data_IF_483151616806
#
_entry.id   IF_483151616806
#
_cell.length_a   1.000
_cell.length_b   1.000
_cell.length_c   1.000
_cell.angle_alpha   90.00
_cell.angle_beta   90.00
_cell.angle_gamma   90.00
#
_symmetry.space_group_name_H-M   'P 1'
#
loop_
_entity.id
_entity.type
_entity.pdbx_description
1 polymer ?
#
# COMPACT_ATOMS: atom_id res chain seq x y z
N UNK A 1 24.89 47.04 37.87
CA UNK A 1 23.26 45.80 37.43
C UNK A 1 23.72 45.62 36.27
N UNK A 2 24.16 45.02 35.85
CA UNK A 2 23.69 44.11 34.27
C UNK A 2 22.33 43.51 33.92
N UNK A 3 21.61 43.92 33.79
CA UNK A 3 20.41 43.06 33.47
C UNK A 3 20.24 42.31 31.92
N UNK A 4 20.74 40.79 32.02
CA UNK A 4 20.51 40.22 31.15
C UNK A 4 19.00 40.08 30.70
N UNK A 5 18.53 40.73 29.36
CA UNK A 5 17.19 40.00 28.92
C UNK A 5 17.28 38.91 28.34
N UNK A 6 16.32 37.66 29.15
CA UNK A 6 16.37 36.63 28.75
C UNK A 6 14.94 36.87 27.71
N UNK A 7 15.25 37.15 26.46
CA UNK A 7 14.10 36.66 24.91
C UNK A 7 13.89 35.46 25.33
N UNK A 8 12.39 34.99 25.91
CA UNK A 8 11.27 34.04 25.90
C UNK A 8 10.47 34.00 23.99
N UNK A 9 11.67 33.23 23.46
CA UNK A 9 11.32 32.91 21.71
C UNK A 9 9.18 32.30 21.94
N UNK A 10 8.68 33.17 21.73
CA UNK A 10 7.22 32.52 21.04
C UNK A 10 7.66 30.90 19.85
N UNK A 11 7.55 30.32 20.60
CA UNK A 11 7.48 28.87 18.97
C UNK A 11 6.19 28.88 19.08
N UNK A 12 6.03 28.87 18.08
CA UNK A 12 4.41 29.35 17.16
C UNK A 12 3.83 27.78 17.17
N UNK A 13 2.52 28.00 17.51
CA UNK A 13 1.85 26.66 17.16
C UNK A 13 2.15 25.79 16.00
N UNK A 14 2.65 25.91 14.83
CA UNK A 14 2.47 25.63 13.41
C UNK A 14 3.92 25.05 13.62
N UNK A 15 4.86 25.16 14.19
CA UNK A 15 6.04 24.94 14.55
C UNK A 15 5.93 23.55 15.57
N UNK A 16 5.18 23.62 16.48
CA UNK A 16 5.26 22.32 16.89
C UNK A 16 4.43 21.22 16.28
N UNK A 17 3.46 21.78 15.36
CA UNK A 17 3.10 20.76 14.65
C UNK A 17 3.66 19.83 13.62
N UNK A 18 4.93 20.84 12.94
CA UNK A 18 5.51 20.24 11.84
C UNK A 18 6.83 19.66 12.90
N UNK A 19 7.13 19.65 14.16
CA UNK A 19 8.14 18.76 14.72
C UNK A 19 7.44 17.52 14.98
N UNK A 20 6.34 17.46 15.49
CA UNK A 20 5.27 16.29 16.06
C UNK A 20 5.61 15.16 15.02
N UNK A 21 4.97 15.99 13.66
CA UNK A 21 4.54 15.13 12.29
C UNK A 21 6.32 14.17 11.77
N UNK A 22 7.55 15.12 11.99
CA UNK A 22 8.75 14.11 11.54
C UNK A 22 8.94 13.72 12.63
N UNK A 23 8.95 13.85 14.03
CA UNK A 23 9.42 12.59 14.98
C UNK A 23 8.21 11.53 14.49
N UNK A 24 7.07 11.73 14.45
CA UNK A 24 6.13 10.76 13.87
C UNK A 24 6.46 9.85 12.31
N UNK A 25 7.26 10.50 11.47
CA UNK A 25 7.84 10.14 10.14
C UNK A 25 8.92 9.37 10.49
N UNK A 26 9.86 9.85 11.59
CA UNK A 26 11.14 8.80 12.14
C UNK A 26 10.58 7.37 12.71
N UNK A 27 9.91 7.91 13.37
CA UNK A 27 9.54 6.59 14.33
C UNK A 27 8.55 5.61 13.74
N UNK A 28 8.14 5.81 12.49
CA UNK A 28 7.74 4.97 11.23
C UNK A 28 8.27 4.51 10.58
N UNK A 29 9.55 5.21 10.45
CA UNK A 29 10.74 4.56 9.54
C UNK A 29 11.60 3.97 10.26
N UNK A 30 11.71 3.84 11.43
CA UNK A 30 12.73 3.32 12.65
C UNK A 30 12.04 1.60 12.46
N UNK A 31 10.68 1.62 12.68
CA UNK A 31 10.09 0.49 12.75
C UNK A 31 9.49 -0.24 11.51
N UNK A 32 9.48 -0.04 10.57
CA UNK A 32 9.82 -0.25 9.08
C UNK A 32 10.97 -0.72 9.31
N UNK A 33 12.43 0.22 9.29
CA UNK A 33 13.54 -0.65 9.19
C UNK A 33 13.92 -1.78 9.85
N UNK A 34 13.30 -1.71 11.29
CA UNK A 34 13.41 -2.94 12.19
C UNK A 34 12.80 -3.90 12.11
N UNK A 35 11.84 -4.04 11.07
CA UNK A 35 10.87 -4.82 10.55
C UNK A 35 11.76 -5.26 9.44
N UNK A 36 12.33 -4.68 8.49
CA UNK A 36 13.41 -5.13 7.10
C UNK A 36 14.47 -5.88 7.76
N UNK A 37 15.19 -5.17 8.82
CA UNK A 37 16.30 -6.03 9.25
C UNK A 37 16.32 -7.44 9.65
N UNK A 38 15.09 -7.43 10.55
CA UNK A 38 14.81 -8.92 11.08
C UNK A 38 14.30 -9.98 9.61
N UNK A 39 13.15 -9.44 9.44
CA UNK A 39 12.81 -10.00 7.78
C UNK A 39 14.59 -10.63 6.94
N UNK A 40 15.32 -9.54 6.71
CA UNK A 40 16.76 -9.87 5.85
C UNK A 40 17.66 -11.03 7.19
N UNK A 41 17.22 -10.46 8.21
CA UNK A 41 18.14 -11.61 8.95
C UNK A 41 17.32 -13.03 9.12
N UNK A 42 15.92 -13.30 9.13
CA UNK A 42 15.09 -14.05 8.80
C UNK A 42 15.61 -14.97 7.03
N UNK A 43 15.77 -14.44 6.13
CA UNK A 43 16.71 -14.71 5.27
C UNK A 43 17.82 -15.15 4.96
N UNK A 44 18.99 -14.29 5.60
CA UNK A 44 20.09 -14.56 5.59
C UNK A 44 20.44 -15.95 6.43
N UNK A 45 19.47 -16.15 7.58
CA UNK A 45 19.57 -17.38 8.40
C UNK A 45 20.74 -18.62 8.09
N UNK A 46 21.67 -19.29 8.71
CA UNK A 46 22.20 -20.30 7.55
C UNK A 46 20.91 -21.44 8.25
N UNK A 47 20.98 -22.01 6.74
CA UNK A 47 19.55 -23.01 6.63
C UNK A 47 18.06 -22.13 6.31
N UNK A 48 18.08 -21.51 5.95
CA UNK A 48 16.87 -20.65 5.40
C UNK A 48 16.81 -21.23 4.02
N UNK A 49 15.33 -21.81 3.87
CA UNK A 49 15.03 -22.11 2.71
C UNK A 49 14.51 -21.33 1.59
N UNK A 50 14.07 -21.42 0.27
CA UNK A 50 13.38 -20.84 -0.97
C UNK A 50 14.83 -20.09 -1.34
N UNK A 51 14.40 -19.14 -2.36
CA UNK A 51 15.51 -18.38 -2.99
C UNK A 51 15.93 -17.34 -2.12
N UNK A 52 17.14 -16.95 -2.32
CA UNK A 52 17.49 -16.07 -1.36
C UNK A 52 16.87 -16.14 0.20
N UNK A 53 16.54 -17.36 0.67
CA UNK A 53 15.85 -17.61 2.03
C UNK A 53 14.31 -16.93 2.54
N UNK A 54 13.91 -16.62 1.11
CA UNK A 54 12.46 -15.90 1.33
C UNK A 54 11.29 -17.10 1.95
N UNK A 55 11.45 -18.55 1.71
CA UNK A 55 10.47 -19.39 2.51
C UNK A 55 10.65 -18.92 4.12
N UNK A 56 11.61 -18.65 4.54
CA UNK A 56 11.92 -18.58 5.83
C UNK A 56 11.39 -17.34 6.47
N UNK A 57 11.90 -15.96 5.46
CA UNK A 57 11.36 -14.61 5.42
C UNK A 57 9.67 -14.94 5.96
N UNK A 58 9.22 -15.10 5.04
CA UNK A 58 7.79 -15.71 4.76
C UNK A 58 6.83 -16.45 6.09
N UNK A 59 7.95 -16.56 6.18
CA UNK A 59 6.90 -17.62 8.08
C UNK A 59 7.29 -16.99 8.87
N UNK A 60 8.54 -16.25 9.10
CA UNK A 60 8.75 -15.34 10.03
C UNK A 60 7.91 -14.09 9.76
N UNK A 61 7.51 -13.42 8.77
CA UNK A 61 7.01 -12.29 8.24
C UNK A 61 4.96 -12.03 8.86
N UNK A 62 5.31 -13.93 8.53
CA UNK A 62 3.60 -14.49 8.86
C UNK A 62 3.18 -14.01 10.51
N UNK A 63 3.98 -13.87 11.74
CA UNK A 63 4.39 -13.66 13.13
C UNK A 63 4.35 -12.21 13.28
N UNK A 64 4.44 -11.56 12.23
CA UNK A 64 4.71 -10.32 12.71
C UNK A 64 3.54 -9.54 13.75
N UNK A 65 3.56 -8.49 14.55
CA UNK A 65 2.52 -7.64 15.04
C UNK A 65 1.90 -6.66 13.87
N UNK A 66 0.61 -7.03 13.28
CA UNK A 66 0.46 -6.24 12.19
C UNK A 66 -0.02 -5.10 12.26
N UNK A 67 -0.72 -4.73 13.52
CA UNK A 67 -1.24 -2.96 13.47
C UNK A 67 0.13 -2.36 13.69
N UNK A 68 1.31 -1.94 14.32
CA UNK A 68 2.00 -1.00 14.63
C UNK A 68 2.65 -0.79 12.82
N UNK A 69 3.08 -1.99 12.09
CA UNK A 69 3.30 -1.63 10.85
C UNK A 69 2.29 -1.21 10.04
N UNK A 70 0.96 -1.64 9.87
CA UNK A 70 -0.03 -0.80 9.28
C UNK A 70 0.01 0.70 10.14
N UNK A 71 -0.01 1.02 10.90
CA UNK A 71 -0.12 2.66 11.11
C UNK A 71 1.52 3.43 11.14
N UNK A 72 2.54 2.57 11.29
CA UNK A 72 3.73 3.19 10.34
C UNK A 72 3.43 3.54 8.90
N UNK A 73 3.04 2.72 8.07
CA UNK A 73 2.54 2.71 6.63
C UNK A 73 1.93 3.97 6.53
N UNK A 74 1.18 4.16 7.15
CA UNK A 74 -0.61 5.13 7.46
C UNK A 74 0.59 6.75 7.81
N UNK A 75 1.45 6.68 8.61
CA UNK A 75 1.88 8.14 8.93
C UNK A 75 2.88 8.39 7.61
N UNK A 76 3.98 7.23 6.97
CA UNK A 76 4.46 7.77 5.69
C UNK A 76 3.11 7.94 4.79
N UNK A 77 2.45 7.34 4.41
CA UNK A 77 1.49 7.74 3.41
C UNK A 77 0.82 9.46 3.78
N UNK A 78 0.25 9.28 5.05
CA UNK A 78 -0.12 10.92 5.49
C UNK A 78 1.12 11.76 5.04
N UNK A 79 2.56 11.67 5.23
CA UNK A 79 3.22 12.24 5.21
C UNK A 79 3.30 12.65 3.46
N UNK A 80 3.62 11.47 2.78
CA UNK A 80 3.61 11.56 1.25
C UNK A 80 2.65 12.78 0.76
N UNK A 81 1.48 12.40 1.03
CA UNK A 81 0.22 12.83 0.42
C UNK A 81 0.05 14.21 0.87
N UNK A 82 0.08 14.83 2.13
CA UNK A 82 0.84 16.06 2.59
C UNK A 82 1.65 16.72 1.55
N UNK A 83 2.34 16.36 1.25
CA UNK A 83 3.90 16.66 0.46
C UNK A 83 2.85 16.30 -0.81
N UNK A 84 2.55 15.47 -1.25
CA UNK A 84 2.82 15.40 -2.94
C UNK A 84 1.00 16.20 -3.43
N UNK A 85 0.77 17.27 -3.09
CA UNK A 85 -0.73 17.58 -3.59
C UNK A 85 -1.59 17.23 -4.15
N UNK A 86 -2.19 16.44 -3.28
CA UNK A 86 -2.83 15.29 -4.35
C UNK A 86 -4.87 16.45 -3.92
N UNK A 87 -4.03 17.64 -3.34
CA UNK A 87 -5.73 18.68 -2.55
C UNK A 87 -5.51 20.27 -3.40
N UNK A 88 -4.31 20.25 -4.70
CA UNK A 88 -4.51 21.49 -5.48
C UNK A 88 -4.03 22.50 -4.52
N UNK A 89 -3.44 22.55 -3.74
CA UNK A 89 -2.19 23.86 -3.37
C UNK A 89 -0.49 23.35 -3.45
N UNK A 90 -0.39 24.15 -4.05
CA UNK A 90 1.02 24.10 -5.12
C UNK A 90 2.27 24.72 -4.14
N UNK A 91 2.80 23.48 -3.87
CA UNK A 91 4.58 23.89 -3.55
C UNK A 91 5.72 22.80 -4.03
N UNK A 92 5.88 22.60 -5.10
CA UNK A 92 6.69 21.77 -6.02
C UNK A 92 7.08 21.01 -5.52
N UNK A 93 6.38 19.32 -5.12
CA UNK A 93 5.73 18.39 -4.97
C UNK A 93 5.75 17.06 -5.65
N UNK A 94 6.58 17.21 -7.05
CA UNK A 94 6.54 16.29 -7.95
C UNK A 94 6.41 14.66 -8.09
N UNK A 95 7.15 14.34 -7.06
CA UNK A 95 7.62 13.05 -6.71
C UNK A 95 7.03 12.34 -5.77
N UNK A 96 6.28 12.89 -4.52
CA UNK A 96 6.02 12.53 -3.02
C UNK A 96 4.64 11.78 -3.95
N UNK A 97 5.43 10.34 -3.31
CA UNK A 97 4.32 8.99 -3.84
C UNK A 97 4.48 8.10 -3.28
N UNK A 98 3.81 6.74 -2.94
CA UNK A 98 3.78 5.16 -2.37
C UNK A 98 3.54 4.96 -3.49
N UNK A 99 4.76 4.11 -3.88
CA UNK A 99 4.83 2.56 -4.75
C UNK A 99 4.98 1.21 -3.82
N UNK A 100 3.89 0.42 -4.58
CA UNK A 100 3.98 -0.81 -4.04
C UNK A 100 4.18 -1.83 -4.83
N UNK A 101 4.74 -2.78 -4.46
CA UNK A 101 5.33 -3.92 -5.41
C UNK A 101 4.99 -5.27 -4.38
N UNK A 102 3.37 -5.84 -4.99
CA UNK A 102 2.94 -7.13 -4.29
C UNK A 102 3.34 -8.34 -5.07
N UNK A 103 4.15 -9.32 -3.72
CA UNK A 103 4.22 -10.50 -4.73
C UNK A 103 3.42 -11.48 -3.74
N UNK A 104 2.62 -12.34 -4.39
CA UNK A 104 1.39 -13.10 -4.20
C UNK A 104 1.64 -14.51 -4.97
N UNK A 105 1.01 -15.50 -4.05
CA UNK A 105 1.03 -16.53 -4.47
C UNK A 105 0.38 -16.66 -5.80
N UNK A 106 -1.30 -15.90 -6.36
CA UNK A 106 -1.95 -16.34 -7.44
C UNK A 106 -2.55 -14.51 -7.67
N UNK A 107 -3.48 -14.36 -8.63
CA UNK A 107 -3.62 -13.19 -9.16
C UNK A 107 -4.44 -12.50 -8.26
N UNK A 108 -5.53 -14.05 -8.06
CA UNK A 108 -6.71 -13.32 -6.56
C UNK A 108 -6.48 -12.92 -5.55
N UNK A 109 -5.07 -13.49 -4.95
CA UNK A 109 -4.49 -13.19 -3.48
C UNK A 109 -3.98 -11.66 -3.42
N UNK A 110 -2.84 -11.68 -5.00
CA UNK A 110 -2.54 -10.23 -5.50
C UNK A 110 -3.83 -8.83 -5.25
N UNK A 111 -4.93 -9.08 -6.03
CA UNK A 111 -5.48 -7.89 -6.34
C UNK A 111 -6.43 -8.13 -5.26
N UNK A 112 -6.45 -9.33 -4.29
CA UNK A 112 -7.28 -8.58 -3.02
C UNK A 112 -6.42 -7.89 -1.80
N UNK A 113 -4.98 -8.19 -2.13
CA UNK A 113 -4.48 -7.37 -1.46
C UNK A 113 -4.01 -5.48 -2.09
N UNK A 114 -3.99 -5.49 -2.81
CA UNK A 114 -3.95 -4.12 -3.36
C UNK A 114 -5.22 -3.85 -3.31
N UNK A 115 -6.49 -4.47 -3.34
CA UNK A 115 -7.89 -3.82 -2.80
C UNK A 115 -7.78 -3.42 -1.46
N UNK A 116 -7.20 -4.27 -0.71
CA UNK A 116 -7.18 -3.89 1.00
C UNK A 116 -6.32 -3.05 1.05
N UNK A 117 -4.92 -2.90 0.62
CA UNK A 117 -4.08 -2.02 0.84
C UNK A 117 -4.22 -0.44 0.12
N UNK A 118 -4.81 -0.12 -0.99
CA UNK A 118 -5.67 1.05 -1.52
C UNK A 118 -6.92 1.54 -0.55
N UNK A 119 -7.81 0.59 -0.17
CA UNK A 119 -9.00 1.36 0.44
C UNK A 119 -8.37 1.94 1.45
N UNK A 120 -7.69 0.62 2.39
CA UNK A 120 -7.25 0.99 3.79
C UNK A 120 -6.35 2.21 4.09
N UNK A 121 -5.48 2.81 3.38
CA UNK A 121 -4.89 4.10 3.02
C UNK A 121 -5.86 4.94 2.25
N UNK A 122 -6.88 5.41 1.39
CA UNK A 122 -7.25 5.42 0.84
C UNK A 122 -6.45 6.40 -0.33
N UNK A 123 -5.93 5.40 -1.04
CA UNK A 123 -4.93 5.87 -2.29
C UNK A 123 -5.88 5.90 -3.25
N UNK A 124 -5.12 6.67 -4.24
CA UNK A 124 -6.20 6.83 -6.01
C UNK A 124 -6.20 5.57 -6.73
N UNK A 125 -7.55 5.24 -6.91
CA UNK A 125 -7.57 4.20 -7.82
C UNK A 125 -7.34 4.26 -9.18
N UNK A 126 -6.60 3.69 -9.80
CA UNK A 126 -6.56 3.56 -10.90
C UNK A 126 -6.78 2.24 -12.23
N UNK A 127 -6.65 2.47 -13.15
CA UNK A 127 -6.55 0.98 -14.27
C UNK A 127 -5.34 -0.40 -13.71
N UNK A 128 -5.93 -1.31 -13.41
CA UNK A 128 -4.78 -2.61 -13.50
C UNK A 128 -4.64 -3.10 -14.64
N UNK A 129 -3.34 -2.89 -15.09
CA UNK A 129 -3.39 -3.51 -16.47
C UNK A 129 -2.52 -5.17 -16.30
N UNK A 130 -3.08 -6.08 -16.97
CA UNK A 130 -1.88 -7.10 -17.05
C UNK A 130 -3.06 -8.02 -17.11
N UNK A 131 -4.50 -7.87 -16.53
CA UNK A 131 -5.89 -8.90 -16.12
C UNK A 131 -6.46 -8.76 -17.14
N UNK A 132 -6.72 -8.55 -18.72
CA UNK A 132 -7.21 -8.54 -20.09
C UNK A 132 -6.11 -8.42 -21.15
N UNK A 133 -7.16 -8.99 -21.83
CA UNK A 133 -6.33 -9.00 -23.48
C UNK A 133 -7.59 -8.48 -24.18
N UNK A 134 -7.37 -6.96 -25.12
CA UNK A 134 -8.45 -6.25 -25.55
C UNK A 134 -10.10 -6.33 -24.94
N UNK A 135 -9.97 -6.36 -23.62
CA UNK A 135 -11.54 -6.06 -22.79
C UNK A 135 -12.02 -8.03 -22.14
N UNK A 136 -11.06 -8.87 -22.74
CA UNK A 136 -11.80 -10.14 -22.19
C UNK A 136 -10.36 -10.37 -21.55
N UNK A 137 -11.08 -11.05 -20.24
CA UNK A 137 -10.09 -11.46 -18.78
C UNK A 137 -9.30 -12.79 -19.35
N UNK A 138 -7.92 -12.37 -19.06
CA UNK A 138 -7.34 -13.44 -18.98
C UNK A 138 -7.35 -14.83 -18.29
N UNK A 139 -7.30 -15.91 -18.19
CA UNK A 139 -7.35 -17.00 -17.44
C UNK A 139 -6.03 -16.88 -16.57
N UNK A 140 -6.06 -17.00 -15.63
CA UNK A 140 -5.36 -16.32 -14.60
C UNK A 140 -4.60 -17.63 -13.63
N UNK A 141 -5.32 -19.20 -14.20
CA UNK A 141 -5.13 -20.10 -13.42
C UNK A 141 -3.64 -20.86 -13.59
N UNK A 142 -2.99 -20.67 -14.63
CA UNK A 142 -1.61 -20.70 -14.78
C UNK A 142 -0.50 -19.97 -14.59
N UNK A 143 -1.08 -18.76 -14.48
CA UNK A 143 0.20 -17.63 -14.01
C UNK A 143 1.13 -18.26 -12.60
N UNK A 144 0.16 -18.83 -11.71
CA UNK A 144 1.05 -19.23 -10.64
C UNK A 144 1.72 -17.68 -10.11
N UNK A 145 2.20 -17.55 -9.25
CA UNK A 145 2.68 -16.53 -8.59
C UNK A 145 2.71 -15.05 -9.19
N UNK A 146 2.74 -14.12 -8.91
CA UNK A 146 2.45 -12.80 -9.52
C UNK A 146 2.84 -11.27 -8.73
N UNK A 147 3.60 -10.88 -9.59
CA UNK A 147 3.72 -9.28 -9.09
C UNK A 147 3.09 -8.42 -9.69
N UNK A 148 3.01 -7.27 -8.87
CA UNK A 148 1.57 -5.83 -8.75
C UNK A 148 2.36 -5.22 -8.74
N UNK A 149 2.85 -4.27 -9.61
CA UNK A 149 3.52 -2.82 -9.03
C UNK A 149 2.01 -1.87 -9.32
N UNK A 150 2.49 -1.21 -8.22
CA UNK A 150 0.66 0.01 -8.13
C UNK A 150 1.71 1.64 -7.90
N UNK A 151 1.22 2.68 -8.31
CA UNK A 151 2.10 3.65 -8.17
C UNK A 151 1.00 4.65 -7.96
N UNK A 152 1.03 5.44 -6.79
CA UNK A 152 -0.28 6.59 -6.52
C UNK A 152 0.22 7.53 -6.99
N UNK A 153 0.66 7.91 -7.98
CA UNK A 153 1.16 8.91 -8.82
C UNK A 153 1.38 8.69 -10.25
N UNK A 154 1.34 9.35 -11.32
CA UNK A 154 2.01 9.41 -12.72
C UNK A 154 3.33 9.26 -12.92
N UNK A 155 4.07 8.46 -13.35
CA UNK A 155 5.14 8.16 -14.24
C UNK A 155 5.94 9.21 -14.03
N UNK A 156 7.30 9.83 -13.22
CA UNK A 156 8.09 11.63 -13.62
C UNK A 156 7.96 11.80 -15.25
N UNK A 157 7.93 10.95 -16.24
CA UNK A 157 8.76 10.69 -17.55
C UNK A 157 7.45 11.02 -18.16
N UNK A 158 6.10 10.74 -17.86
CA UNK A 158 4.94 10.58 -18.66
C UNK A 158 4.75 9.81 -19.52
N UNK A 159 4.91 8.40 -19.57
CA UNK A 159 5.52 7.49 -20.03
C UNK A 159 4.07 6.94 -19.87
N UNK A 160 3.61 6.91 -21.18
CA UNK A 160 1.79 6.40 -21.17
C UNK A 160 0.93 7.35 -20.02
N UNK A 161 -0.32 7.89 -20.78
CA UNK A 161 -1.59 8.52 -19.59
C UNK A 161 -1.60 7.96 -18.65
N UNK A 162 -1.11 6.89 -17.84
CA UNK A 162 -1.31 6.27 -16.57
C UNK A 162 -1.74 7.14 -15.46
N UNK A 163 -3.18 7.21 -15.44
CA UNK A 163 -3.31 8.13 -14.35
C UNK A 163 -3.25 7.82 -12.60
N UNK A 164 -3.36 8.78 -11.85
CA UNK A 164 -2.85 8.26 -10.16
C UNK A 164 -3.79 6.98 -10.31
N UNK A 165 -2.56 6.12 -9.21
CA UNK A 165 -3.35 4.76 -8.98
C UNK A 165 -3.18 3.60 -9.87
N UNK A 166 -2.30 3.80 -11.00
CA UNK A 166 -2.73 3.06 -11.93
C UNK A 166 -1.25 1.70 -11.40
N UNK A 167 -1.78 0.19 -11.33
CA UNK A 167 -0.86 -0.86 -11.46
C UNK A 167 -0.92 -2.01 -12.07
N UNK A 168 0.19 -2.55 -12.22
CA UNK A 168 0.53 -3.47 -13.32
C UNK A 168 0.74 -4.48 -13.10
N UNK A 169 0.32 -5.82 -13.19
CA UNK A 169 0.02 -7.60 -13.03
C UNK A 169 1.27 -8.08 -13.97
N UNK A 170 2.47 -9.24 -13.41
CA UNK A 170 3.03 -9.88 -14.17
C UNK A 170 3.32 -10.84 -13.55
N UNK A 171 3.62 -12.11 -14.27
CA UNK A 171 4.47 -13.32 -13.83
C UNK A 171 5.13 -12.64 -12.74
N UNK A 172 5.57 -13.59 -11.46
CA UNK A 172 6.47 -13.83 -10.94
C UNK A 172 7.37 -14.73 -10.55
N UNK A 173 9.02 -14.87 -10.48
CA UNK A 173 9.42 -16.07 -10.82
C UNK A 173 10.06 -16.31 -9.08
N UNK A 174 9.87 -15.38 -8.09
CA UNK A 174 10.31 -15.72 -6.87
C UNK A 174 9.69 -15.88 -5.97
N UNK A 175 10.42 -16.58 -4.47
CA UNK A 175 9.92 -16.92 -3.55
C UNK A 175 9.04 -15.78 -2.51
N UNK A 176 9.40 -14.60 -2.32
CA UNK A 176 8.79 -13.82 -1.44
C UNK A 176 7.59 -13.63 -1.35
N UNK A 177 6.63 -13.59 -0.80
CA UNK A 177 5.46 -12.89 0.04
C UNK A 177 4.79 -11.98 0.49
N UNK A 178 4.55 -10.78 -0.19
CA UNK A 178 3.85 -9.81 0.67
C UNK A 178 4.78 -8.07 -0.35
N UNK A 179 4.32 -7.30 0.34
CA UNK A 179 4.54 -6.15 0.28
C UNK A 179 5.44 -5.65 0.16
N UNK A 180 6.53 -5.10 -1.14
CA UNK A 180 7.36 -3.91 -0.65
C UNK A 180 6.44 -2.58 -0.72
N UNK A 181 7.13 -1.41 0.43
CA UNK A 181 6.67 -0.27 0.04
C UNK A 181 7.68 0.79 -0.05
N UNK A 182 7.85 1.23 -0.97
CA UNK A 182 8.56 2.72 -1.28
C UNK A 182 7.70 3.98 -0.94
N UNK A 183 8.33 4.64 -0.14
CA UNK A 183 7.92 6.06 0.13
C UNK A 183 8.74 7.15 0.08
N UNK A 184 8.50 7.90 -1.16
CA UNK A 184 8.99 8.96 -1.45
C UNK A 184 8.28 10.30 -0.77
N UNK A 185 9.28 11.11 0.16
CA UNK A 185 9.17 12.07 0.94
C UNK A 185 9.32 13.40 0.06
N UNK A 186 8.99 14.55 1.03
CA UNK A 186 9.96 15.77 0.46
C UNK A 186 10.73 15.86 0.70
N UNK A 187 11.32 15.53 1.45
CA UNK A 187 12.87 15.13 2.31
C UNK A 187 13.95 14.90 1.24
N UNK A 188 13.55 14.42 0.34
CA UNK A 188 14.43 13.22 -0.79
C UNK A 188 15.54 12.01 -0.69
N UNK A 189 14.81 11.30 0.70
CA UNK A 189 15.61 10.38 1.20
C UNK A 189 14.64 8.97 0.16
N UNK A 190 15.80 8.43 -0.18
CA UNK A 190 14.85 6.70 -0.59
C UNK A 190 14.67 6.01 0.85
N UNK A 191 13.05 5.49 0.40
CA UNK A 191 12.63 4.82 1.91
C UNK A 191 12.14 3.17 0.61
N UNK A 192 12.93 2.41 1.04
CA UNK A 192 12.30 0.99 0.37
C UNK A 192 11.99 0.23 1.84
N UNK A 193 11.16 -0.51 2.44
CA UNK A 193 10.66 -1.16 2.86
C UNK A 193 9.82 -2.12 2.99
N UNK A 194 11.11 -4.03 2.90
CA UNK A 194 10.30 -4.77 3.90
C UNK A 194 9.38 -5.58 2.37
N UNK A 195 9.42 -7.07 3.04
CA UNK A 195 7.74 -7.81 2.43
C UNK A 195 7.31 -7.59 3.32
N UNK A 196 5.96 -6.69 3.28
CA UNK A 196 5.18 -6.80 4.53
C UNK A 196 4.14 -7.87 4.08
N UNK A 197 3.41 -8.51 5.29
CA UNK A 197 2.50 -9.53 4.97
C UNK A 197 1.39 -8.91 4.00
N UNK A 198 0.98 -9.43 3.43
CA UNK A 198 -0.17 -9.54 2.20
C UNK A 198 -1.39 -8.92 2.93
N UNK A 199 -1.69 -9.67 4.51
CA UNK A 199 -2.76 -9.47 5.39
C UNK A 199 -2.37 -8.21 6.42
N UNK A 200 -1.66 -7.11 5.94
CA UNK A 200 -1.67 -6.03 6.70
C UNK A 200 -2.84 -5.01 6.88
N UNK A 201 -3.47 -5.04 5.72
CA UNK A 201 -4.83 -4.63 5.49
C UNK A 201 -6.14 -5.10 5.39
N UNK A 202 -5.80 -6.66 5.66
CA UNK A 202 -7.22 -7.41 5.90
C UNK A 202 -8.65 -6.18 6.37
N UNK A 203 -9.39 -6.47 5.54
CA UNK A 203 -10.86 -5.44 5.73
C UNK A 203 -11.41 -6.84 6.88
N UNK A 204 -11.10 -8.28 6.81
CA UNK A 204 -11.53 -9.14 7.86
C UNK A 204 -11.26 -8.91 9.24
N UNK A 205 -10.66 -7.94 9.76
CA UNK A 205 -10.27 -7.94 11.44
C UNK A 205 -11.30 -6.20 11.49
N UNK A 206 -11.75 -5.59 10.79
CA UNK A 206 -12.54 -4.74 10.75
C UNK A 206 -13.95 -5.41 10.93
N UNK A 207 -14.28 -4.93 11.89
CA UNK A 207 -15.88 -5.47 12.24
C UNK A 207 -16.77 -5.63 10.95
N UNK A 208 -17.99 -6.45 10.87
CA UNK A 208 -18.35 -6.93 9.82
C UNK A 208 -20.05 -5.80 9.87
N UNK A 209 -19.53 -4.45 9.21
CA UNK A 209 -21.45 -3.84 8.75
C UNK A 209 -21.65 -4.30 7.19
N UNK A 210 -22.75 -5.32 7.66
CA UNK A 210 -23.44 -5.45 6.41
C UNK A 210 -22.97 -5.48 4.94
N UNK A 211 -23.14 -6.56 4.61
CA UNK A 211 -23.26 -7.59 3.26
C UNK A 211 -24.00 -8.37 4.41
N UNK A 212 -26.22 -8.04 4.57
CA UNK A 212 -26.73 -9.29 3.85
C UNK A 212 -27.75 -8.72 3.10
N UNK A 213 -28.26 -9.00 2.14
CA UNK A 213 -29.65 -9.14 1.31
C UNK A 213 -29.01 -8.16 0.08
N UNK A 214 -28.60 -8.73 -1.22
CA UNK A 214 -28.83 -8.98 -2.68
C UNK A 214 -28.79 -10.04 -2.83
N UNK A 215 -29.26 -11.22 -2.99
CA UNK A 215 -29.21 -11.98 -3.83
C UNK A 215 -30.21 -12.61 -3.98
N UNK A 216 -31.76 -11.90 -3.49
CA UNK A 216 -32.87 -12.72 -4.15
C UNK A 216 -33.72 -12.07 -5.05
N UNK A 217 -33.74 -10.87 -5.11
CA UNK A 217 -34.12 -9.39 -5.88
C UNK A 217 -34.05 -10.09 -7.26
N UNK A 218 -33.41 -10.95 -8.11
CA UNK A 218 -33.65 -10.77 -9.87
C UNK A 218 -34.23 -12.07 -10.30
N UNK A 219 -34.82 -12.82 -9.68
CA UNK A 219 -35.83 -14.04 -10.33
C UNK A 219 -37.48 -13.87 -10.61
N UNK A 220 -37.73 -12.57 -9.49
CA UNK A 220 -39.25 -12.47 -9.31
C UNK A 220 -39.41 -10.99 -10.00
N UNK A 221 -38.92 -10.50 -10.72
CA UNK A 221 -38.79 -8.99 -11.48
C UNK A 221 -38.95 -9.92 -12.96
N UNK A 222 -38.43 -10.83 -13.55
CA UNK A 222 -38.29 -11.42 -14.96
C UNK A 222 -39.72 -12.41 -15.21
N UNK A 223 -40.17 -13.11 -14.20
CA UNK A 223 -41.62 -13.51 -14.56
C UNK A 223 -42.67 -12.41 -14.66
N UNK A 224 -42.71 -11.21 -13.70
CA UNK A 224 -43.80 -9.91 -13.90
C UNK A 224 -43.98 -9.46 -15.33
N UNK A 225 -43.05 -9.12 -15.56
CA UNK A 225 -42.86 -8.50 -16.81
C UNK A 225 -43.63 -9.34 -18.27
N UNK A 226 -43.00 -11.25 -18.49
CA UNK A 226 -43.61 -11.56 -19.23
C UNK A 226 -45.28 -12.72 -19.32
N UNK A 227 -45.92 -11.95 -17.97
CA UNK A 227 -47.33 -12.18 -17.54
C UNK A 227 -48.50 -10.97 -18.13
N UNK A 228 -47.63 -10.27 -18.79
CA UNK A 228 -48.89 -8.82 -18.84
C UNK A 228 -48.42 -8.28 -20.45
N UNK A 229 -47.82 -9.26 -21.04
CA UNK A 229 -47.46 -9.31 -22.49
C UNK A 229 -48.61 -10.59 -23.12
N UNK A 230 -48.76 -11.60 -23.02
CA UNK A 230 -49.69 -12.58 -23.24
C UNK A 230 -51.23 -12.58 -22.76
#
# INVERSE_FOLDING_TARGET
VTTEEVTTEEVTTEEVTAEKEHDAVAAACDLLAEYDLGHRTAAARKGARGFGGALTANEWAAKADLKPLADAVRVLWGAASRAGGYNGGARSVEDARLILGICAEDALSGVATLKAWVTSLGLPKGPLHGMDRDGEPLDMSDFGAVYIKYNSLPPPNGALMDPPGTARLSGYDGDFRGVYVNANLADGVFRQYAVLPLSLFDSAIATPVALRANKEGSATARAAAEAAEA
#
